data_IF_889008526734
#
_entry.id   IF_889008526734
#
_cell.length_a   1.000
_cell.length_b   1.000
_cell.length_c   1.000
_cell.angle_alpha   90.00
_cell.angle_beta   90.00
_cell.angle_gamma   90.00
#
_symmetry.space_group_name_H-M   'P 1'
#
loop_
_entity.id
_entity.type
_entity.pdbx_description
1 polymer ?
#
# COMPACT_ATOMS: atom_id res chain seq x y z
N UNK A 1 -8.09 -1.02 26.64
CA UNK A 1 -8.08 -2.34 27.26
C UNK A 1 -8.46 -3.57 25.79
N UNK A 2 -7.80 -4.63 25.35
CA UNK A 2 -7.42 -5.33 24.58
C UNK A 2 -8.85 -6.13 25.10
N UNK A 3 -9.87 -6.23 24.01
CA UNK A 3 -11.11 -7.41 24.02
C UNK A 3 -10.13 -8.80 23.65
N UNK A 4 -10.33 -9.83 24.69
CA UNK A 4 -10.46 -11.21 24.51
C UNK A 4 -11.12 -11.74 22.96
N UNK A 5 -10.18 -12.52 22.55
CA UNK A 5 -10.72 -13.35 21.48
C UNK A 5 -11.56 -13.83 21.61
N UNK A 6 -13.14 -13.87 21.01
CA UNK A 6 -14.07 -14.68 20.32
C UNK A 6 -14.42 -15.33 19.41
N UNK A 7 -14.69 -16.47 19.24
CA UNK A 7 -14.51 -17.38 18.63
C UNK A 7 -16.55 -17.86 18.41
N UNK A 8 -16.63 -16.95 17.02
CA UNK A 8 -18.08 -17.79 16.51
C UNK A 8 -17.88 -18.71 15.59
N UNK A 9 -19.03 -19.62 15.48
CA UNK A 9 -18.82 -20.63 14.79
C UNK A 9 -20.63 -21.28 14.44
N UNK A 10 -21.33 -20.04 13.57
CA UNK A 10 -22.64 -20.65 13.74
C UNK A 10 -23.31 -20.04 11.79
N UNK A 11 -23.88 -20.71 10.66
CA UNK A 11 -24.06 -20.04 9.37
C UNK A 11 -24.23 -18.67 8.93
N UNK A 12 -24.91 -17.94 10.54
CA UNK A 12 -25.03 -16.66 10.29
C UNK A 12 -23.12 -15.83 10.31
N UNK A 13 -22.40 -16.72 10.74
CA UNK A 13 -20.92 -15.95 11.35
C UNK A 13 -20.58 -14.44 10.25
N UNK A 14 -20.88 -14.55 8.91
CA UNK A 14 -20.47 -13.63 8.26
C UNK A 14 -21.82 -12.21 8.97
N UNK A 15 -22.96 -12.63 9.08
CA UNK A 15 -23.87 -11.54 9.18
C UNK A 15 -23.42 -11.05 11.20
N UNK A 16 -23.07 -11.74 11.53
CA UNK A 16 -22.50 -11.72 13.25
C UNK A 16 -21.20 -11.16 13.08
N UNK A 17 -20.43 -11.32 12.14
CA UNK A 17 -18.77 -10.57 11.58
C UNK A 17 -19.69 -8.75 11.97
N UNK A 18 -19.82 -9.12 10.32
CA UNK A 18 -20.27 -7.30 9.65
C UNK A 18 -20.72 -6.56 11.38
N UNK A 19 -21.68 -7.02 12.09
CA UNK A 19 -22.63 -6.24 12.63
C UNK A 19 -21.81 -6.49 14.32
N UNK A 20 -20.80 -6.72 14.46
CA UNK A 20 -20.30 -6.69 15.67
C UNK A 20 -18.94 -5.95 14.88
N UNK A 21 -18.89 -5.47 13.84
CA UNK A 21 -17.60 -4.70 13.32
C UNK A 21 -18.25 -3.37 12.99
N UNK A 22 -19.35 -2.75 12.50
CA UNK A 22 -20.35 -1.91 12.45
C UNK A 22 -20.26 -1.41 14.55
N UNK A 23 -21.17 -2.55 15.23
CA UNK A 23 -20.45 -1.77 16.46
C UNK A 23 -19.56 -1.05 17.14
N UNK A 24 -18.34 -1.97 16.77
CA UNK A 24 -17.06 -1.61 17.13
C UNK A 24 -16.91 -0.35 16.88
N UNK A 25 -17.16 -0.01 14.88
CA UNK A 25 -17.11 1.65 14.09
C UNK A 25 -17.40 2.12 14.88
N UNK A 26 -18.81 2.32 15.41
CA UNK A 26 -19.60 3.13 16.26
C UNK A 26 -19.18 3.22 17.48
N UNK A 27 -18.72 2.28 18.85
CA UNK A 27 -17.34 2.91 19.47
C UNK A 27 -16.34 3.50 19.51
N UNK A 28 -15.57 3.28 18.03
CA UNK A 28 -14.51 3.53 17.87
C UNK A 28 -14.37 4.96 17.21
N UNK A 29 -15.70 5.40 16.41
CA UNK A 29 -15.26 6.23 15.43
C UNK A 29 -15.71 7.91 16.14
N UNK A 30 -16.21 7.94 17.61
CA UNK A 30 -16.24 8.65 17.74
C UNK A 30 -14.93 9.21 18.58
N UNK A 31 -14.24 7.99 19.27
CA UNK A 31 -13.06 8.07 19.51
C UNK A 31 -11.59 8.39 18.41
N UNK A 32 -11.74 8.47 16.70
CA UNK A 32 -10.83 8.81 16.00
C UNK A 32 -10.74 9.72 15.94
N UNK A 33 -12.66 10.39 15.74
CA UNK A 33 -12.92 11.58 14.96
C UNK A 33 -12.75 12.91 16.36
N UNK A 34 -13.13 12.19 17.34
CA UNK A 34 -12.32 13.58 19.02
C UNK A 34 -11.57 14.06 18.45
N UNK A 35 -10.87 15.14 18.41
CA UNK A 35 -9.81 16.10 18.34
C UNK A 35 -9.28 15.83 19.85
N UNK A 36 -9.00 15.14 20.14
CA UNK A 36 -7.89 15.34 21.18
C UNK A 36 -7.38 16.34 21.47
N UNK A 37 -7.76 17.08 22.72
CA UNK A 37 -6.84 18.23 23.21
C UNK A 37 -5.49 17.41 23.37
N UNK A 38 -4.70 18.20 22.88
CA UNK A 38 -2.75 17.52 22.97
C UNK A 38 -3.35 18.59 24.90
N UNK A 39 -3.08 16.98 25.70
CA UNK A 39 -3.05 17.17 26.77
C UNK A 39 -1.31 17.62 27.11
N UNK A 40 -1.07 19.04 27.28
CA UNK A 40 0.30 19.28 27.59
C UNK A 40 0.21 19.18 29.21
N UNK A 41 1.01 18.93 29.93
CA UNK A 41 1.19 19.74 31.56
C UNK A 41 1.55 21.26 31.66
N UNK A 42 1.30 21.40 33.06
CA UNK A 42 1.38 23.15 33.13
C UNK A 42 2.78 23.09 32.71
N UNK A 43 4.01 23.08 33.26
CA UNK A 43 5.00 22.44 32.51
C UNK A 43 6.10 22.68 31.05
N UNK A 44 4.73 21.63 30.42
CA UNK A 44 5.54 21.56 28.83
C UNK A 44 4.94 22.91 28.08
N UNK A 45 3.22 23.39 28.83
CA UNK A 45 2.75 24.69 28.36
C UNK A 45 3.86 25.97 28.57
N UNK A 46 4.09 26.08 30.03
CA UNK A 46 4.99 27.11 30.18
C UNK A 46 6.25 26.66 28.95
N UNK A 47 6.30 25.66 29.22
CA UNK A 47 8.08 25.40 28.16
C UNK A 47 7.41 25.85 26.45
N UNK A 48 6.12 25.48 25.78
CA UNK A 48 6.00 25.94 24.61
C UNK A 48 6.21 27.46 24.90
N UNK A 49 5.53 27.81 25.43
CA UNK A 49 4.76 29.80 25.94
C UNK A 49 6.56 30.51 25.88
N UNK A 50 6.91 29.87 26.79
CA UNK A 50 8.74 30.74 26.77
C UNK A 50 9.29 30.24 25.64
N UNK A 51 9.55 29.38 24.68
CA UNK A 51 10.21 28.66 23.42
C UNK A 51 10.27 29.74 22.82
N UNK A 52 11.13 30.77 21.93
CA UNK A 52 11.20 30.98 21.13
C UNK A 52 12.09 30.34 19.90
N UNK A 53 12.60 29.09 19.81
CA UNK A 53 13.53 28.85 19.02
C UNK A 53 12.53 27.65 18.62
N UNK A 54 13.07 27.03 17.35
CA UNK A 54 12.13 25.85 16.55
C UNK A 54 13.07 24.85 17.02
N UNK A 55 12.43 23.80 18.06
CA UNK A 55 13.39 22.52 18.52
C UNK A 55 13.95 21.40 17.29
N UNK A 56 13.42 21.68 16.59
CA UNK A 56 13.77 21.09 14.82
C UNK A 56 14.89 21.86 14.41
N UNK A 57 14.80 22.85 14.13
CA UNK A 57 15.88 23.65 12.97
C UNK A 57 16.72 24.53 13.72
N UNK A 58 16.03 25.10 14.95
CA UNK A 58 16.68 26.54 15.90
C UNK A 58 16.47 27.89 15.35
N UNK A 59 15.74 27.67 14.16
CA UNK A 59 15.78 29.42 13.98
C UNK A 59 14.57 29.88 15.07
N UNK A 60 14.40 31.25 14.75
CA UNK A 60 13.22 31.86 15.71
C UNK A 60 11.60 31.55 15.38
N UNK A 61 10.60 30.82 15.87
CA UNK A 61 9.34 30.78 15.77
C UNK A 61 8.88 32.27 16.27
N UNK A 62 8.28 32.53 14.55
CA UNK A 62 7.32 34.28 14.51
C UNK A 62 5.42 33.83 14.64
N UNK A 63 4.75 33.83 13.66
CA UNK A 63 3.50 33.63 13.84
C UNK A 63 3.07 32.40 13.45
N UNK A 64 4.12 31.23 13.13
CA UNK A 64 3.79 30.03 12.62
C UNK A 64 4.44 28.91 13.76
N UNK A 65 4.51 29.56 14.81
CA UNK A 65 4.69 28.52 16.47
C UNK A 65 3.65 27.56 16.73
N UNK A 66 3.72 26.06 15.97
CA UNK A 66 2.99 25.02 16.41
C UNK A 66 3.42 23.59 17.33
N UNK A 67 2.41 23.40 17.98
CA UNK A 67 2.79 22.44 18.77
C UNK A 67 3.25 21.04 18.48
N UNK A 68 4.90 20.59 18.72
CA UNK A 68 5.16 19.08 17.95
C UNK A 68 4.43 18.15 18.91
N UNK A 69 4.25 16.96 18.22
CA UNK A 69 3.87 16.03 19.41
C UNK A 69 4.20 14.72 18.59
N UNK A 70 4.38 13.61 19.47
CA UNK A 70 4.37 12.27 18.71
C UNK A 70 2.84 11.78 18.79
N UNK A 71 2.22 10.78 17.88
CA UNK A 71 0.91 11.06 17.50
C UNK A 71 0.55 9.22 18.06
N UNK A 72 1.93 8.60 18.00
CA UNK A 72 1.99 7.12 18.47
C UNK A 72 1.17 7.29 20.17
N UNK A 73 1.76 8.67 21.03
CA UNK A 73 2.63 8.08 22.42
C UNK A 73 1.73 9.44 23.20
N UNK A 74 1.26 10.42 22.60
CA UNK A 74 0.79 11.90 22.61
C UNK A 74 1.85 13.08 22.98
N UNK A 75 2.70 12.16 23.49
CA UNK A 75 3.96 13.21 24.06
C UNK A 75 4.48 14.67 23.44
N UNK A 76 4.39 15.63 23.96
CA UNK A 76 5.26 17.13 23.10
C UNK A 76 6.33 16.60 22.92
N UNK A 77 6.75 17.35 21.99
CA UNK A 77 8.45 17.44 21.22
C UNK A 77 8.83 18.76 21.67
N UNK A 78 8.20 19.47 21.44
CA UNK A 78 8.47 20.81 21.63
C UNK A 78 7.87 21.90 20.50
N UNK A 79 8.14 23.34 20.30
CA UNK A 79 7.52 24.01 19.70
C UNK A 79 8.50 24.16 17.95
N UNK A 80 7.53 23.83 17.10
CA UNK A 80 8.24 24.05 16.08
C UNK A 80 7.42 25.04 14.95
N UNK A 81 8.17 25.25 13.51
CA UNK A 81 7.65 25.97 12.54
C UNK A 81 6.49 25.04 12.01
N UNK A 82 5.27 25.78 11.47
CA UNK A 82 4.62 24.91 10.75
C UNK A 82 4.59 24.66 9.31
N UNK A 83 5.55 24.91 8.83
CA UNK A 83 6.28 24.62 7.77
C UNK A 83 8.16 24.05 8.06
N UNK A 84 8.87 23.55 7.08
CA UNK A 84 10.29 23.19 7.22
C UNK A 84 10.79 23.62 5.78
N UNK A 85 11.84 24.45 6.29
CA UNK A 85 12.70 25.21 5.44
C UNK A 85 13.95 23.94 4.65
N UNK A 86 13.88 23.56 4.02
CA UNK A 86 14.58 22.90 2.98
C UNK A 86 16.39 24.00 3.32
N UNK A 87 17.14 23.40 3.86
CA UNK A 87 18.58 24.46 4.00
C UNK A 87 20.27 23.84 3.13
N UNK A 88 19.93 22.62 3.48
CA UNK A 88 21.00 22.45 2.38
C UNK A 88 20.84 20.48 2.07
N UNK A 89 20.84 20.15 0.80
CA UNK A 89 21.07 18.90 0.29
C UNK A 89 22.72 18.11 0.80
N UNK A 90 22.96 17.37 1.25
CA UNK A 90 24.04 16.97 1.72
C UNK A 90 24.68 15.86 0.95
N UNK A 91 24.47 14.92 -0.15
CA UNK A 91 24.65 13.80 -0.79
C UNK A 91 23.27 13.78 -1.89
N UNK A 92 23.51 13.58 -3.16
CA UNK A 92 22.74 13.26 -4.53
C UNK A 92 23.23 12.10 -5.12
N UNK A 93 22.44 11.24 -5.01
CA UNK A 93 23.01 9.64 -6.06
C UNK A 93 22.88 10.35 -7.42
N UNK A 94 23.15 10.32 -8.26
CA UNK A 94 22.86 10.60 -9.48
C UNK A 94 23.28 9.61 -10.92
N UNK A 95 22.73 9.17 -11.91
CA UNK A 95 23.44 7.94 -12.75
C UNK A 95 22.56 8.60 -14.35
N UNK A 96 23.46 7.73 -14.88
CA UNK A 96 22.88 8.24 -16.36
C UNK A 96 22.25 7.13 -16.64
N UNK A 97 21.18 7.25 -16.88
CA UNK A 97 20.18 6.32 -17.63
C UNK A 97 19.51 5.91 -18.93
N UNK A 98 19.35 4.93 -19.15
CA UNK A 98 19.21 4.39 -20.32
C UNK A 98 17.66 3.58 -19.95
N UNK A 99 17.16 3.54 -21.18
CA UNK A 99 15.78 2.34 -21.32
C UNK A 99 15.90 1.11 -22.21
N UNK A 100 16.79 0.66 -21.12
CA UNK A 100 17.28 -0.65 -21.91
C UNK A 100 16.02 -1.83 -21.42
N UNK A 101 15.21 -1.71 -19.89
CA UNK A 101 14.08 -2.90 -19.77
C UNK A 101 12.92 -2.45 -20.89
N UNK A 102 13.32 -1.37 -21.87
CA UNK A 102 12.03 -1.00 -22.93
C UNK A 102 11.66 -2.37 -23.50
N UNK A 103 12.87 -2.82 -24.40
CA UNK A 103 12.22 -4.07 -25.01
C UNK A 103 11.68 -4.71 -24.54
N UNK A 104 12.07 -5.28 -23.26
CA UNK A 104 11.56 -6.43 -22.45
C UNK A 104 9.91 -6.14 -22.22
N UNK A 105 9.78 -5.10 -21.86
CA UNK A 105 8.41 -4.35 -21.07
C UNK A 105 7.66 -4.75 -22.63
N UNK A 106 8.34 -3.92 -23.38
CA UNK A 106 7.29 -3.73 -24.78
C UNK A 106 6.72 -4.93 -24.98
N UNK A 107 7.82 -6.22 -25.38
CA UNK A 107 7.60 -7.50 -25.84
C UNK A 107 5.94 -7.83 -25.01
N UNK A 108 6.45 -7.94 -23.64
CA UNK A 108 5.82 -8.56 -22.56
C UNK A 108 4.15 -7.58 -22.69
N UNK A 109 4.36 -6.55 -23.22
CA UNK A 109 2.95 -5.44 -23.11
C UNK A 109 2.21 -6.18 -24.31
N UNK A 110 3.16 -6.44 -25.55
CA UNK A 110 2.44 -6.60 -26.78
C UNK A 110 2.30 -8.15 -26.34
N UNK A 111 2.70 -9.63 -26.11
CA UNK A 111 2.13 -10.38 -25.55
C UNK A 111 0.90 -10.35 -25.06
N UNK A 112 0.93 -9.46 -23.59
CA UNK A 112 0.02 -9.74 -22.81
C UNK A 112 -1.70 -8.98 -23.78
N UNK A 113 -1.19 -8.14 -24.14
CA UNK A 113 -2.59 -7.85 -25.46
C UNK A 113 -2.77 -8.61 -26.87
N UNK A 114 -2.07 -9.10 -27.22
CA UNK A 114 -2.55 -10.47 -27.96
C UNK A 114 -2.91 -12.04 -27.29
N UNK A 115 -2.57 -12.55 -25.96
CA UNK A 115 -3.07 -13.03 -24.97
C UNK A 115 -4.71 -13.06 -25.30
N UNK A 116 -5.36 -14.35 -25.62
CA UNK A 116 -6.24 -14.81 -25.35
C UNK A 116 -7.25 -15.16 -23.71
N UNK A 117 -6.31 -16.50 -23.59
CA UNK A 117 -6.30 -16.53 -22.25
C UNK A 117 -6.44 -15.60 -21.01
N UNK A 118 -7.02 -15.85 -19.80
CA UNK A 118 -6.88 -15.42 -18.75
C UNK A 118 -4.92 -15.77 -17.87
N UNK A 119 -4.91 -17.10 -18.12
CA UNK A 119 -3.80 -17.26 -17.59
C UNK A 119 -2.43 -16.76 -18.39
N UNK A 120 -2.52 -17.07 -19.96
CA UNK A 120 -1.34 -15.80 -20.27
C UNK A 120 -0.79 -14.90 -20.34
N UNK A 121 -2.51 -13.72 -20.34
CA UNK A 121 -2.50 -12.25 -19.55
C UNK A 121 -2.12 -12.11 -18.50
N UNK A 122 -2.32 -13.43 -17.39
CA UNK A 122 -1.27 -12.95 -16.25
C UNK A 122 0.24 -13.45 -16.19
N UNK A 123 0.47 -14.62 -16.82
CA UNK A 123 1.69 -15.03 -17.27
C UNK A 123 2.71 -13.84 -17.59
N UNK A 124 2.93 -12.77 -18.84
CA UNK A 124 3.17 -11.82 -19.07
C UNK A 124 2.88 -10.86 -18.22
N UNK A 125 2.45 -10.53 -17.47
CA UNK A 125 2.06 -9.21 -16.46
C UNK A 125 2.95 -9.68 -15.06
N UNK A 126 3.16 -10.82 -14.76
CA UNK A 126 4.22 -11.62 -13.96
C UNK A 126 5.39 -11.13 -13.99
N UNK A 127 5.55 -11.56 -15.50
CA UNK A 127 7.02 -11.94 -15.98
C UNK A 127 7.79 -9.63 -15.75
N UNK A 128 6.49 -8.84 -16.15
CA UNK A 128 7.22 -7.48 -15.98
C UNK A 128 7.26 -7.21 -14.58
N UNK A 129 6.63 -7.80 -13.11
CA UNK A 129 5.95 -7.68 -11.82
C UNK A 129 7.53 -8.26 -11.21
N UNK A 130 8.02 -9.40 -11.83
CA UNK A 130 9.02 -10.21 -11.16
C UNK A 130 10.45 -9.62 -11.24
N UNK A 131 10.49 -8.59 -12.43
CA UNK A 131 11.44 -7.99 -12.53
C UNK A 131 11.62 -6.51 -11.49
N UNK A 132 10.48 -6.06 -11.36
CA UNK A 132 10.68 -5.08 -9.98
C UNK A 132 10.41 -5.95 -8.58
N UNK A 133 10.13 -6.91 -8.52
CA UNK A 133 10.23 -8.03 -6.93
C UNK A 133 11.86 -8.25 -6.85
N UNK A 134 12.12 -9.00 -7.99
CA UNK A 134 13.80 -9.13 -7.86
C UNK A 134 14.75 -7.82 -7.50
N UNK A 135 14.78 -7.00 -8.26
CA UNK A 135 15.13 -5.54 -7.95
C UNK A 135 15.16 -5.32 -6.25
N UNK A 136 14.11 -5.54 -5.53
CA UNK A 136 13.94 -5.24 -4.48
C UNK A 136 14.02 -6.41 -3.23
N UNK A 137 14.64 -7.74 -4.03
CA UNK A 137 14.90 -8.79 -2.90
C UNK A 137 16.15 -8.90 -2.15
N UNK A 138 15.62 -9.17 -0.80
CA UNK A 138 16.37 -8.47 0.40
C UNK A 138 16.84 -9.69 0.90
N UNK A 139 18.13 -9.81 -0.01
CA UNK A 139 19.25 -11.42 0.25
C UNK A 139 19.56 -11.63 1.44
N UNK A 140 19.25 -10.91 2.45
CA UNK A 140 19.74 -10.44 4.31
C UNK A 140 18.58 -12.06 4.80
N UNK A 141 17.00 -12.34 3.88
CA UNK A 141 16.50 -12.86 4.70
C UNK A 141 16.60 -14.22 4.04
N UNK A 142 17.44 -14.56 3.24
CA UNK A 142 17.97 -15.73 2.52
C UNK A 142 18.00 -16.61 3.97
N UNK A 143 18.27 -17.73 3.63
CA UNK A 143 18.52 -19.31 4.34
C UNK A 143 18.73 -19.98 3.66
N UNK A 144 19.39 -20.77 4.54
CA UNK A 144 19.96 -22.60 3.65
C UNK A 144 18.87 -23.40 4.84
N UNK A 145 18.49 -24.30 3.87
CA UNK A 145 17.64 -25.28 4.42
C UNK A 145 17.88 -26.51 4.03
N UNK A 146 17.94 -26.82 5.08
CA UNK A 146 18.86 -28.85 4.94
C UNK A 146 17.54 -29.50 5.63
N UNK A 147 17.70 -30.93 4.82
CA UNK A 147 16.80 -31.88 5.12
C UNK A 147 17.73 -33.03 5.84
N UNK A 148 16.91 -33.32 6.61
CA UNK A 148 18.26 -34.29 7.71
C UNK A 148 17.27 -35.14 8.10
N UNK A 149 17.62 -37.16 7.67
CA UNK A 149 16.90 -37.96 8.20
C UNK A 149 17.92 -38.86 9.66
N UNK A 150 19.03 -38.49 9.63
CA UNK A 150 19.68 -38.82 10.39
C UNK A 150 20.01 -38.00 11.84
N UNK A 151 19.47 -38.87 12.79
CA UNK A 151 19.94 -37.66 14.56
C UNK A 151 21.05 -37.56 14.51
N UNK A 152 22.03 -38.35 14.18
CA UNK A 152 24.12 -37.57 14.16
C UNK A 152 23.94 -36.11 13.63
N UNK A 153 23.54 -36.75 12.41
CA UNK A 153 23.78 -35.03 11.40
C UNK A 153 22.85 -33.96 11.58
N UNK A 154 21.43 -34.23 12.77
CA UNK A 154 20.56 -33.51 13.33
C UNK A 154 21.43 -32.55 13.95
N UNK A 155 21.65 -33.26 15.19
CA UNK A 155 22.87 -33.01 16.20
C UNK A 155 23.83 -32.18 16.12
N UNK A 156 24.73 -32.60 15.11
CA UNK A 156 25.57 -31.94 14.46
C UNK A 156 25.36 -30.66 13.83
N UNK A 157 23.91 -30.21 13.31
CA UNK A 157 23.81 -28.83 12.44
C UNK A 157 23.11 -28.15 12.96
N UNK A 158 22.48 -28.27 14.19
CA UNK A 158 21.80 -27.55 16.11
C UNK A 158 23.05 -27.32 16.68
N UNK A 159 24.39 -27.96 16.30
CA UNK A 159 25.35 -27.12 17.30
C UNK A 159 26.38 -26.19 16.10
N UNK A 160 25.72 -26.04 15.17
CA UNK A 160 26.41 -25.25 14.01
C UNK A 160 26.33 -23.57 14.67
N UNK A 161 26.93 -22.68 15.01
CA UNK A 161 26.34 -21.29 14.94
C UNK A 161 25.37 -20.59 13.79
N UNK A 162 25.45 -20.86 12.75
CA UNK A 162 24.53 -20.45 11.62
C UNK A 162 23.25 -21.55 11.80
N UNK A 163 22.92 -22.07 13.11
CA UNK A 163 21.96 -22.33 13.12
C UNK A 163 20.99 -21.61 13.65
N UNK A 164 19.49 -22.11 12.92
CA UNK A 164 18.13 -20.78 13.33
C UNK A 164 17.39 -21.38 13.75
N UNK A 165 16.32 -22.46 13.30
CA UNK A 165 15.33 -23.23 13.79
C UNK A 165 15.73 -24.19 13.46
N UNK A 166 15.09 -25.76 13.73
CA UNK A 166 14.13 -27.42 13.00
C UNK A 166 13.19 -26.66 13.22
N UNK A 167 12.43 -27.95 12.04
CA UNK A 167 10.82 -28.23 12.38
C UNK A 167 10.62 -29.90 11.94
N UNK A 168 10.10 -30.54 12.68
CA UNK A 168 10.08 -32.00 12.27
C UNK A 168 8.90 -32.11 11.63
N UNK A 169 9.00 -32.88 10.57
CA UNK A 169 8.37 -33.12 9.20
C UNK A 169 7.76 -34.49 9.71
N UNK A 170 8.94 -35.78 9.90
CA UNK A 170 8.19 -36.79 10.59
C UNK A 170 9.17 -37.14 11.76
N UNK A 171 8.78 -38.42 12.34
CA UNK A 171 9.62 -39.42 13.10
C UNK A 171 11.45 -39.17 12.46
N UNK A 172 10.91 -39.28 10.74
CA UNK A 172 12.50 -39.91 10.43
C UNK A 172 12.76 -38.62 9.34
N UNK A 173 12.14 -37.13 9.84
CA UNK A 173 12.84 -36.36 8.56
C UNK A 173 12.48 -34.93 9.93
N UNK A 174 13.24 -34.39 9.53
CA UNK A 174 14.00 -32.69 10.22
C UNK A 174 14.49 -32.21 9.23
N UNK A 175 13.52 -30.46 8.95
CA UNK A 175 14.02 -29.67 8.34
C UNK A 175 14.53 -28.63 9.00
N UNK A 176 16.13 -28.58 8.72
CA UNK A 176 17.22 -27.51 9.83
C UNK A 176 17.21 -25.98 8.78
N UNK A 177 16.78 -25.01 9.54
CA UNK A 177 17.12 -23.64 8.66
C UNK A 177 18.18 -23.09 9.28
N UNK A 178 19.41 -22.58 8.56
CA UNK A 178 20.83 -21.93 8.81
C UNK A 178 20.75 -20.73 8.25
N UNK A 179 21.33 -19.29 8.83
CA UNK A 179 21.71 -18.71 8.30
C UNK A 179 23.00 -18.71 7.35
N UNK A 180 23.30 -18.03 6.01
CA UNK A 180 24.14 -17.67 5.37
C UNK A 180 25.41 -17.06 6.15
N UNK A 181 26.26 -17.66 5.92
CA UNK A 181 27.57 -17.22 6.59
C UNK A 181 28.55 -15.96 5.72
N UNK A 182 27.82 -16.47 4.27
CA UNK A 182 28.60 -15.36 3.41
C UNK A 182 27.23 -14.64 2.83
N UNK A 183 26.59 -13.15 2.44
CA UNK A 183 25.69 -12.72 1.84
C UNK A 183 26.38 -11.28 0.84
N UNK A 184 26.34 -12.04 -0.51
CA UNK A 184 26.89 -11.18 -1.64
C UNK A 184 25.20 -9.71 -1.68
N UNK A 185 25.97 -9.09 -1.45
CA UNK A 185 24.83 -7.93 -1.75
C UNK A 185 24.78 -7.34 -3.62
N UNK A 186 23.98 -8.24 -4.60
CA UNK A 186 24.34 -8.29 -5.96
C UNK A 186 22.67 -8.01 -6.83
N UNK A 187 22.40 -7.11 -5.64
CA UNK A 187 20.63 -6.79 -6.08
C UNK A 187 20.28 -5.27 -6.38
N UNK A 188 20.28 -5.16 -7.42
CA UNK A 188 20.04 -3.53 -8.20
C UNK A 188 18.66 -2.85 -7.23
N UNK A 189 18.98 -3.03 -6.16
CA UNK A 189 17.61 -2.18 -5.10
C UNK A 189 17.62 -0.65 -5.49
N UNK A 190 18.41 0.40 -5.80
CA UNK A 190 18.39 1.61 -6.63
C UNK A 190 16.87 1.64 -7.83
N UNK A 191 17.15 0.51 -8.67
CA UNK A 191 16.17 0.23 -9.45
C UNK A 191 14.84 0.17 -9.19
N UNK A 192 14.59 -0.75 -8.40
CA UNK A 192 13.54 -1.06 -7.29
C UNK A 192 12.86 0.06 -6.83
N UNK A 193 13.81 1.13 -6.14
CA UNK A 193 13.59 2.45 -5.02
C UNK A 193 12.99 3.45 -5.90
N UNK A 194 13.79 3.71 -7.46
CA UNK A 194 13.18 4.48 -8.42
C UNK A 194 11.66 4.08 -9.26
N UNK A 195 11.44 2.70 -9.45
CA UNK A 195 10.33 2.20 -10.19
C UNK A 195 9.84 2.49 -8.52
N UNK A 196 9.42 2.32 -7.35
CA UNK A 196 8.41 2.23 -6.55
C UNK A 196 8.32 4.55 -6.28
N UNK A 197 9.44 4.73 -6.39
CA UNK A 197 9.14 6.21 -5.84
C UNK A 197 8.48 6.95 -7.65
N UNK A 198 8.63 6.37 -8.72
CA UNK A 198 7.92 7.12 -9.87
C UNK A 198 6.78 6.46 -10.06
N UNK A 199 6.39 5.14 -9.56
CA UNK A 199 4.65 5.24 -9.24
C UNK A 199 4.61 6.11 -8.81
N UNK A 200 4.63 6.68 -7.54
CA UNK A 200 3.88 7.38 -6.42
C UNK A 200 3.45 8.41 -7.27
N UNK A 201 4.55 9.35 -7.65
CA UNK A 201 4.68 10.37 -8.67
C UNK A 201 3.60 10.47 -9.45
N UNK A 202 3.26 8.88 -10.33
CA UNK A 202 2.10 8.93 -11.16
C UNK A 202 0.67 9.48 -9.96
N UNK A 203 0.77 8.01 -9.32
CA UNK A 203 0.06 8.62 -8.42
C UNK A 203 -0.91 9.63 -7.85
N UNK A 204 0.18 10.57 -7.03
CA UNK A 204 0.05 11.59 -6.94
C UNK A 204 0.06 13.17 -7.92
N UNK A 205 0.56 12.71 -9.20
CA UNK A 205 -0.03 13.80 -10.36
C UNK A 205 -1.65 13.38 -11.08
N UNK A 206 -1.99 12.37 -10.56
CA UNK A 206 -3.33 11.86 -11.09
C UNK A 206 -4.50 12.33 -9.76
N UNK A 207 -4.03 12.11 -8.36
CA UNK A 207 -4.73 12.67 -7.05
C UNK A 207 -4.92 14.59 -7.56
N UNK A 208 -3.28 14.84 -6.94
CA UNK A 208 -3.80 16.51 -7.29
C UNK A 208 -3.63 17.31 -8.28
N UNK A 209 -3.06 16.86 -9.09
CA UNK A 209 -3.05 17.58 -10.66
C UNK A 209 -4.31 17.31 -11.56
N UNK A 210 -5.01 16.06 -11.16
CA UNK A 210 -6.28 15.93 -12.28
C UNK A 210 -7.52 15.81 -11.37
N UNK A 211 -7.50 15.12 -10.36
CA UNK A 211 -8.64 14.55 -9.69
C UNK A 211 -9.21 16.01 -8.78
N UNK A 212 -8.26 15.98 -7.63
CA UNK A 212 -8.09 17.26 -6.40
C UNK A 212 -8.92 18.97 -7.54
N UNK A 213 -7.75 19.26 -8.99
CA UNK A 213 -7.94 20.46 -9.55
C UNK A 213 -9.52 20.39 -10.08
N UNK A 214 -9.63 19.23 -10.58
CA UNK A 214 -11.27 19.63 -10.86
C UNK A 214 -12.32 19.61 -10.20
N UNK A 215 -12.29 18.99 -9.68
CA UNK A 215 -13.10 18.26 -8.15
C UNK A 215 -12.91 18.95 -6.99
N UNK A 216 -12.40 19.58 -6.30
CA UNK A 216 -11.88 20.41 -5.45
C UNK A 216 -12.44 19.47 -4.11
N UNK A 217 -13.31 20.32 -3.39
CA UNK A 217 -13.81 20.07 -1.95
C UNK A 217 -15.16 18.38 -2.09
N UNK A 218 -15.28 18.77 -3.89
CA UNK A 218 -16.31 17.58 -4.26
C UNK A 218 -15.79 16.31 -4.16
N UNK A 219 -14.35 16.01 -4.35
CA UNK A 219 -13.79 14.64 -4.44
C UNK A 219 -13.17 13.80 -3.00
N UNK A 220 -13.65 13.53 -2.67
CA UNK A 220 -13.10 12.45 -1.33
C UNK A 220 -12.48 11.19 -1.28
N UNK A 221 -11.33 11.32 -1.24
CA UNK A 221 -10.21 9.83 -1.12
C UNK A 221 -10.89 8.93 -0.26
N UNK A 222 -11.51 7.73 -0.65
CA UNK A 222 -12.26 6.89 0.21
C UNK A 222 -11.21 5.53 0.26
N UNK A 223 -10.36 5.14 -0.47
CA UNK A 223 -9.12 4.49 -0.11
C UNK A 223 -7.70 4.58 -1.34
N UNK A 224 -6.75 4.07 -0.67
CA UNK A 224 -5.55 4.02 -1.45
C UNK A 224 -4.89 2.70 -1.37
N UNK A 225 -4.93 1.53 -2.51
CA UNK A 225 -3.89 0.34 -2.37
C UNK A 225 -2.35 0.50 -3.60
N UNK A 226 -1.90 0.91 -3.30
CA UNK A 226 -0.47 0.73 -3.97
C UNK A 226 -0.50 1.59 -5.75
N UNK A 227 -1.24 0.96 -6.89
CA UNK A 227 -1.85 1.52 -7.62
C UNK A 227 -3.18 1.97 -8.01
N UNK A 228 -4.24 1.58 -6.77
CA UNK A 228 -5.51 2.11 -6.81
C UNK A 228 -5.63 3.30 -6.21
N UNK A 229 -7.18 3.90 -6.49
CA UNK A 229 -7.20 5.09 -5.66
C UNK A 229 -8.89 4.52 -6.09
N UNK A 230 -9.85 5.02 -4.88
CA UNK A 230 -11.08 4.95 -5.01
C UNK A 230 -11.80 6.67 -4.28
N UNK A 231 -12.69 7.06 -5.09
CA UNK A 231 -12.93 8.19 -4.97
C UNK A 231 -14.48 8.53 -4.51
N UNK A 232 -15.07 9.32 -4.22
CA UNK A 232 -16.41 9.56 -3.45
C UNK A 232 -16.62 11.12 -4.20
N UNK A 233 -17.37 11.32 -5.56
CA UNK A 233 -17.11 11.88 -6.20
C UNK A 233 -18.26 12.84 -6.22
N UNK A 234 -18.89 14.36 -6.42
CA UNK A 234 -19.95 15.01 -6.09
C UNK A 234 -19.73 15.64 -7.76
N UNK A 235 -20.60 15.12 -8.69
CA UNK A 235 -20.49 15.86 -10.12
C UNK A 235 -21.85 14.98 -10.75
N UNK A 236 -22.33 16.15 -11.86
CA UNK A 236 -23.38 15.56 -12.62
C UNK A 236 -22.98 14.21 -13.10
N UNK A 237 -22.22 14.30 -14.43
CA UNK A 237 -21.63 12.98 -15.08
C UNK A 237 -20.31 12.85 -15.26
N UNK A 238 -19.68 11.78 -13.89
CA UNK A 238 -18.25 11.30 -14.18
C UNK A 238 -18.25 11.09 -15.21
N UNK A 239 -18.88 10.06 -15.92
CA UNK A 239 -18.77 9.15 -17.07
C UNK A 239 -18.19 10.34 -18.08
N UNK A 240 -19.08 11.38 -18.63
CA UNK A 240 -18.93 12.61 -19.41
C UNK A 240 -17.64 13.35 -18.97
N UNK A 241 -17.29 13.73 -17.80
CA UNK A 241 -16.36 14.56 -17.48
C UNK A 241 -14.80 13.36 -17.66
N UNK A 242 -15.19 12.06 -17.42
CA UNK A 242 -13.69 11.69 -17.93
C UNK A 242 -13.74 11.46 -19.55
N UNK A 243 -14.46 11.58 -20.08
CA UNK A 243 -14.82 11.64 -21.88
C UNK A 243 -13.86 12.58 -22.35
N UNK A 244 -13.85 14.00 -21.58
CA UNK A 244 -12.93 15.03 -22.04
C UNK A 244 -11.50 14.61 -21.68
N UNK A 245 -10.90 13.73 -21.16
CA UNK A 245 -9.62 13.75 -20.45
C UNK A 245 -9.39 11.79 -20.98
N UNK A 246 -10.22 11.40 -22.21
CA UNK A 246 -10.46 9.50 -22.52
C UNK A 246 -8.42 9.43 -22.73
N UNK A 247 -7.53 10.74 -23.16
CA UNK A 247 -6.18 9.82 -23.34
C UNK A 247 -5.60 9.32 -22.21
N UNK A 248 -6.25 9.55 -20.99
CA UNK A 248 -5.16 9.36 -19.21
C UNK A 248 -6.30 8.01 -19.03
N UNK A 249 -7.15 8.16 -19.49
CA UNK A 249 -8.24 6.15 -19.11
C UNK A 249 -8.04 5.48 -20.02
N UNK A 250 -7.88 4.21 -19.62
CA UNK A 250 -8.34 2.63 -20.25
C UNK A 250 -9.50 2.46 -20.25
N UNK A 251 -10.38 2.72 -21.05
CA UNK A 251 -11.58 2.18 -20.90
C UNK A 251 -11.91 1.26 -21.79
N UNK A 252 -11.58 0.49 -22.11
CA UNK A 252 -11.36 -1.20 -23.40
C UNK A 252 -12.17 -2.36 -22.79
N UNK A 253 -12.40 -2.22 -21.21
CA UNK A 253 -13.36 -3.04 -20.77
C UNK A 253 -14.59 -2.98 -20.19
N UNK A 254 -14.87 -1.65 -20.89
CA UNK A 254 -16.29 -1.24 -20.54
C UNK A 254 -17.24 -2.05 -21.35
N UNK A 255 -18.79 -2.06 -21.70
CA UNK A 255 -19.70 -2.45 -22.85
C UNK A 255 -19.20 -2.32 -24.31
N UNK A 256 -19.52 -2.54 -24.67
CA UNK A 256 -19.41 -2.32 -26.27
C UNK A 256 -20.21 -1.21 -26.83
N UNK A 257 -21.13 -1.05 -26.31
CA UNK A 257 -22.66 -0.30 -26.29
C UNK A 257 -22.13 1.44 -25.40
N UNK A 258 -21.22 1.24 -24.54
CA UNK A 258 -20.89 2.55 -23.85
C UNK A 258 -20.49 3.72 -24.64
N UNK A 259 -21.04 5.01 -23.98
CA UNK A 259 -20.45 5.46 -25.12
C UNK A 259 -18.73 5.97 -25.07
N UNK A 260 -18.58 6.10 -24.10
CA UNK A 260 -16.74 5.64 -23.57
C UNK A 260 -15.70 4.86 -24.27
N UNK A 261 -16.66 3.46 -24.36
CA UNK A 261 -16.01 2.67 -25.13
C UNK A 261 -14.96 2.78 -25.63
N UNK A 262 -13.67 2.49 -25.75
CA UNK A 262 -12.55 2.54 -26.73
C UNK A 262 -11.10 1.74 -26.69
N UNK A 263 -11.07 0.92 -27.45
CA UNK A 263 -9.52 0.59 -27.27
C UNK A 263 -7.94 0.79 -27.28
N UNK A 264 -8.34 2.00 -27.79
CA UNK A 264 -7.45 3.54 -28.26
C UNK A 264 -6.07 3.51 -26.88
N UNK A 265 -6.63 3.10 -25.89
CA UNK A 265 -5.62 2.73 -24.60
C UNK A 265 -5.60 1.72 -23.74
N UNK A 266 -6.36 0.57 -24.25
CA UNK A 266 -6.18 -0.84 -23.82
C UNK A 266 -4.92 -1.09 -24.20
N UNK A 267 -4.81 -1.44 -21.92
CA UNK A 267 -3.07 -1.88 -21.95
C UNK A 267 -2.46 -1.18 -21.92
N UNK A 268 -2.27 0.23 -22.30
CA UNK A 268 -1.31 1.17 -22.36
C UNK A 268 -0.99 1.65 -20.94
N UNK A 269 0.67 1.63 -21.19
CA UNK A 269 1.22 2.14 -19.71
C UNK A 269 0.62 3.55 -19.45
N UNK A 270 0.80 3.70 -18.34
CA UNK A 270 0.00 4.99 -17.47
C UNK A 270 -1.41 5.42 -17.59
N UNK A 271 -1.89 4.56 -18.07
CA UNK A 271 -3.51 4.58 -18.06
C UNK A 271 -4.21 4.48 -17.01
N UNK A 272 -5.10 5.19 -16.53
CA UNK A 272 -5.85 4.48 -15.50
C UNK A 272 -7.19 3.72 -16.16
N UNK A 273 -7.01 3.07 -15.18
CA UNK A 273 -8.21 1.60 -15.80
C UNK A 273 -9.56 2.11 -14.88
N UNK A 274 -11.19 1.94 -15.11
CA UNK A 274 -11.77 1.84 -14.37
C UNK A 274 -11.85 0.64 -13.78
N UNK A 275 -11.59 -0.01 -12.79
CA UNK A 275 -11.56 -1.62 -12.14
C UNK A 275 -13.12 -2.40 -12.08
N UNK A 276 -14.47 -1.36 -12.18
CA UNK A 276 -15.74 -1.75 -12.24
C UNK A 276 -16.58 -1.84 -12.88
N UNK A 277 -15.58 -1.20 -14.68
CA UNK A 277 -16.12 -1.16 -15.74
C UNK A 277 -17.28 -0.65 -16.05
N UNK A 278 -17.15 0.94 -15.90
CA UNK A 278 -18.65 1.57 -15.73
C UNK A 278 -20.04 1.17 -14.75
N UNK A 279 -19.22 0.26 -13.80
CA UNK A 279 -20.29 -0.27 -12.70
C UNK A 279 -20.19 0.97 -11.52
N UNK A 280 -21.41 2.15 -11.55
CA UNK A 280 -21.49 2.78 -10.18
C UNK A 280 -21.31 1.92 -8.58
N UNK A 281 -20.30 2.39 -7.73
CA UNK A 281 -20.28 2.14 -6.62
C UNK A 281 -21.51 2.58 -5.85
N UNK A 282 -22.42 1.29 -5.15
CA UNK A 282 -23.01 2.35 -4.13
C UNK A 282 -22.64 2.89 -2.95
N UNK A 283 -22.39 1.67 -2.54
CA UNK A 283 -21.96 1.77 -1.30
C UNK A 283 -20.21 1.33 -0.71
N UNK A 284 -19.59 1.72 -0.09
CA UNK A 284 -18.01 1.68 0.32
C UNK A 284 -18.05 1.58 1.99
N UNK A 285 -16.81 0.75 2.39
CA UNK A 285 -16.78 0.60 3.79
C UNK A 285 -15.55 0.12 3.71
N UNK A 286 -14.30 1.42 4.62
CA UNK A 286 -13.32 0.84 4.48
C UNK A 286 -12.66 1.19 6.21
N UNK A 287 -12.21 0.05 6.72
CA UNK A 287 -11.94 -0.34 8.04
C UNK A 287 -10.64 -0.16 8.16
N UNK A 288 -9.77 -0.78 7.66
CA UNK A 288 -7.94 0.03 7.44
C UNK A 288 -7.78 -0.48 6.28
N UNK A 289 -6.30 0.11 6.27
CA UNK A 289 -5.54 -0.56 4.78
C UNK A 289 -5.62 -2.15 4.57
N UNK A 290 -5.46 -2.44 3.36
CA UNK A 290 -6.18 -3.89 3.04
C UNK A 290 -7.54 -4.55 3.21
N UNK A 291 -8.17 -3.91 4.19
CA UNK A 291 -9.56 -4.56 4.79
C UNK A 291 -10.75 -3.23 4.49
N UNK A 292 -11.60 -3.84 2.98
CA UNK A 292 -12.49 -3.02 2.80
C UNK A 292 -14.09 -3.95 2.45
N UNK A 293 -14.90 -3.25 1.92
CA UNK A 293 -16.29 -3.78 0.95
C UNK A 293 -16.30 -2.52 0.21
N UNK A 294 -16.99 -3.06 -1.19
CA UNK A 294 -17.36 -2.13 -2.00
C UNK A 294 -19.25 -3.19 -2.55
N UNK A 295 -20.22 -2.54 -2.77
CA UNK A 295 -20.89 -2.84 -3.64
C UNK A 295 -21.46 -2.23 -4.84
N UNK A 296 -21.58 -2.77 -5.43
CA UNK A 296 -22.49 -2.40 -6.97
C UNK A 296 -23.90 -2.71 -7.28
N UNK A 297 -24.27 -2.66 -7.92
CA UNK A 297 -25.81 -3.16 -8.67
C UNK A 297 -25.73 -4.49 -9.03
N UNK A 298 -24.65 -5.12 -9.50
CA UNK A 298 -24.39 -6.75 -9.23
C UNK A 298 -23.75 -7.50 -8.37
N UNK A 299 -22.83 -7.22 -7.92
CA UNK A 299 -22.03 -7.23 -6.98
C UNK A 299 -21.10 -7.09 -5.97
N UNK A 300 -20.68 -7.52 -4.68
CA UNK A 300 -20.46 -7.13 -3.36
C UNK A 300 -18.72 -7.67 -3.58
N UNK A 301 -17.60 -6.54 -3.49
CA UNK A 301 -16.21 -7.30 -3.55
C UNK A 301 -15.66 -7.15 -1.90
N UNK A 302 -15.40 -7.98 -1.14
CA UNK A 302 -15.07 -8.25 -0.11
C UNK A 302 -13.38 -8.26 -0.56
N UNK A 303 -12.72 -7.19 0.31
CA UNK A 303 -10.93 -7.70 0.67
C UNK A 303 -10.46 -7.38 2.13
N UNK A 304 -10.14 -8.64 2.55
CA UNK A 304 -9.58 -8.64 3.76
C UNK A 304 -8.24 -9.38 4.24
N UNK A 305 -7.08 -8.61 3.79
CA UNK A 305 -5.69 -9.58 3.93
C UNK A 305 -4.97 -9.77 5.27
N UNK A 306 -4.90 -11.25 4.90
CA UNK A 306 -4.64 -11.92 6.21
C UNK A 306 -5.92 -13.14 6.60
N UNK A 307 -7.01 -12.73 6.31
CA UNK A 307 -8.14 -13.52 6.46
C UNK A 307 -8.26 -14.72 4.90
N UNK A 308 -8.27 -15.97 6.11
CA UNK A 308 -8.58 -16.95 4.78
C UNK A 308 -9.82 -16.75 4.23
N UNK A 309 -10.05 -17.12 3.01
CA UNK A 309 -11.22 -17.50 1.98
C UNK A 309 -12.38 -18.20 2.70
N UNK A 310 -11.93 -19.47 3.37
CA UNK A 310 -12.99 -20.01 3.92
C UNK A 310 -13.90 -19.16 5.44
N UNK A 311 -13.22 -18.05 5.93
CA UNK A 311 -13.82 -17.44 7.08
C UNK A 311 -14.57 -16.25 6.51
N UNK A 312 -14.61 -15.96 5.39
CA UNK A 312 -15.37 -14.33 4.53
C UNK A 312 -16.63 -15.07 3.99
#
# INVERSE_FOLDING_TARGET
MLKPITVYRRPDAATHFINNLIKEKDQIAPMITTIMPMNLSPEEEEQFNSETRCYLCKHLLENDKVRDHCHLSGRYRGAAHNYLKLTKVHKVLSFKQKSWLKPYIEFNTNQRKLASSSFEKDFFKLLNNSVYGKTMENVRKHSNVQLVTSEKQAKKLVAAPTFKRFKIITESLVVLEKLKSCITLNRPIYIGFVILELSKVLMYNFHYNHIKKRYMDKANLLFTDTDSLTYEIETEDIYKDMGENLNIYDTSDYPQDHALYSEKNKKRISCFKDEINSKPIIEFVGLRAKMYSMLTADSEKKTAKGVSKVAI
#
